data_IF_524503249629
#
_entry.id   IF_524503249629
#
_cell.length_a   1.000
_cell.length_b   1.000
_cell.length_c   1.000
_cell.angle_alpha   90.00
_cell.angle_beta   90.00
_cell.angle_gamma   90.00
#
_symmetry.space_group_name_H-M   'P 1'
#
loop_
_entity.id
_entity.type
_entity.pdbx_description
1 polymer ?
#
# COMPACT_ATOMS: atom_id res chain seq x y z
N UNK A 1 -9.04 13.48 1.86
CA UNK A 1 -8.35 11.55 1.77
C UNK A 1 -8.33 11.18 0.31
N UNK A 2 -7.29 11.20 -0.19
CA UNK A 2 -7.33 10.42 -1.79
C UNK A 2 -7.89 8.82 -2.06
N UNK A 3 -8.68 8.33 -3.11
CA UNK A 3 -9.22 7.18 -2.67
C UNK A 3 -8.03 6.08 -2.78
N UNK A 4 -7.74 4.95 -2.11
CA UNK A 4 -7.00 3.78 -1.88
C UNK A 4 -7.21 3.30 -3.47
N UNK A 5 -6.09 2.69 -4.38
CA UNK A 5 -6.19 2.57 -5.64
C UNK A 5 -6.27 0.83 -5.83
N UNK A 6 -6.15 0.30 -4.69
CA UNK A 6 -6.65 -1.16 -4.54
C UNK A 6 -8.04 -1.40 -4.81
N UNK A 7 -8.36 -2.62 -5.66
CA UNK A 7 -9.91 -2.61 -5.93
C UNK A 7 -10.48 -3.32 -4.53
N UNK A 8 -11.89 -3.04 -4.55
CA UNK A 8 -12.34 -3.72 -3.71
C UNK A 8 -12.44 -2.70 -2.10
N UNK A 9 -11.02 -1.67 -1.79
CA UNK A 9 -10.59 -0.81 -1.03
C UNK A 9 -11.30 0.18 -0.67
N UNK A 10 -12.01 0.74 0.33
CA UNK A 10 -12.79 1.70 0.82
C UNK A 10 -12.71 2.66 1.54
N UNK A 11 -11.29 2.75 2.13
CA UNK A 11 -9.94 3.92 2.56
C UNK A 11 -9.96 5.22 1.24
N UNK A 12 -10.25 6.10 1.95
CA UNK A 12 -10.43 7.29 1.40
C UNK A 12 -12.11 7.59 0.68
N UNK A 13 -12.98 6.63 0.49
CA UNK A 13 -14.21 7.35 0.38
C UNK A 13 -15.07 7.86 1.40
N UNK A 14 -15.82 9.01 1.60
CA UNK A 14 -16.57 9.42 1.99
C UNK A 14 -17.44 8.99 2.63
N UNK A 15 -18.34 7.60 2.25
CA UNK A 15 -19.04 6.29 2.90
C UNK A 15 -18.19 5.99 4.03
N UNK A 16 -16.82 5.98 4.22
CA UNK A 16 -15.63 5.22 5.07
C UNK A 16 -15.20 6.22 5.75
N UNK A 17 -15.79 6.45 7.01
CA UNK A 17 -15.27 7.32 7.95
C UNK A 17 -13.60 7.04 8.68
N UNK A 18 -13.46 5.75 8.81
CA UNK A 18 -11.96 5.28 9.40
C UNK A 18 -10.70 5.94 8.39
N UNK A 19 -9.82 6.78 9.22
CA UNK A 19 -9.39 7.54 8.57
C UNK A 19 -7.54 6.18 9.09
N UNK A 20 -7.27 6.13 7.79
CA UNK A 20 -5.88 5.16 7.44
C UNK A 20 -4.92 6.20 6.93
N UNK A 21 -3.67 5.89 7.36
CA UNK A 21 -2.28 5.95 6.30
C UNK A 21 -2.67 5.97 5.17
N UNK A 22 -1.98 6.52 3.75
CA UNK A 22 -1.63 6.79 3.17
C UNK A 22 -0.10 6.93 2.53
N UNK A 23 0.58 5.68 1.59
CA UNK A 23 1.66 5.71 0.84
C UNK A 23 1.55 6.13 -0.34
N UNK A 24 1.99 6.68 -0.65
CA UNK A 24 2.17 7.61 -2.08
C UNK A 24 2.87 6.73 -3.02
N UNK A 25 2.58 6.21 -4.23
CA UNK A 25 3.47 5.31 -5.50
C UNK A 25 4.77 6.30 -4.85
N UNK A 26 5.85 4.66 -5.19
CA UNK A 26 7.28 5.33 -5.45
C UNK A 26 7.95 6.40 -6.41
N UNK A 27 8.61 7.12 -6.33
CA UNK A 27 9.52 7.61 -7.33
C UNK A 27 10.40 6.80 -8.13
N UNK A 28 11.12 6.10 -7.05
CA UNK A 28 11.74 4.58 -7.86
C UNK A 28 10.87 4.10 -8.86
N UNK A 29 11.58 3.87 -10.03
CA UNK A 29 10.91 3.01 -11.08
C UNK A 29 10.61 1.97 -10.91
N UNK A 30 11.83 1.27 -10.30
CA UNK A 30 11.55 -0.24 -9.91
C UNK A 30 10.76 -1.00 -9.05
N UNK A 31 10.73 -0.14 -8.23
CA UNK A 31 10.13 -0.44 -6.90
C UNK A 31 8.05 0.14 -7.24
N UNK A 32 8.19 0.96 -8.35
CA UNK A 32 6.72 1.96 -9.00
C UNK A 32 6.44 0.01 -10.02
N UNK A 33 7.27 -0.67 -10.33
CA UNK A 33 7.41 -1.60 -11.48
C UNK A 33 6.82 -2.99 -10.46
N UNK A 34 7.52 -2.90 -9.24
CA UNK A 34 6.92 -3.80 -8.35
C UNK A 34 5.90 -3.83 -7.63
N UNK A 35 5.11 -2.49 -7.02
CA UNK A 35 4.21 -2.17 -6.62
C UNK A 35 2.94 -2.62 -7.94
N UNK A 36 3.12 -1.97 -9.06
CA UNK A 36 2.49 -2.41 -10.10
C UNK A 36 1.90 -3.57 -10.79
N UNK A 37 2.84 -4.73 -10.58
CA UNK A 37 3.21 -5.95 -10.42
C UNK A 37 1.81 -6.75 -8.80
N UNK A 38 2.65 -6.40 -7.75
CA UNK A 38 2.08 -6.84 -6.12
C UNK A 38 0.30 -6.82 -6.31
N UNK A 39 -0.12 -5.28 -6.87
CA UNK A 39 -1.43 -4.96 -7.05
C UNK A 39 -2.17 -5.25 -7.83
N UNK A 40 -3.66 -6.56 -7.60
CA UNK A 40 -4.23 -7.19 -8.77
C UNK A 40 -4.86 -6.44 -9.67
N UNK A 41 -4.73 -5.39 -9.98
CA UNK A 41 -5.78 -4.60 -10.65
C UNK A 41 -5.24 -4.66 -12.53
N UNK A 42 -5.50 -4.56 -13.89
CA UNK A 42 -4.75 -5.29 -14.84
C UNK A 42 -4.83 -4.21 -15.47
N UNK A 43 -5.46 -2.48 -14.85
CA UNK A 43 -5.34 -1.53 -16.39
C UNK A 43 -4.66 -0.32 -14.92
N UNK A 44 -3.90 -0.66 -13.74
CA UNK A 44 -3.14 0.00 -12.81
C UNK A 44 -2.29 1.17 -13.18
N UNK A 45 -2.94 2.72 -13.94
CA UNK A 45 -2.02 3.34 -14.43
C UNK A 45 -1.51 4.27 -13.17
N UNK A 46 -0.39 4.37 -12.52
CA UNK A 46 0.06 5.38 -11.55
C UNK A 46 0.70 6.60 -11.90
N UNK A 47 0.05 7.53 -11.18
CA UNK A 47 -0.16 8.96 -11.48
C UNK A 47 0.32 9.48 -9.94
N UNK A 48 1.18 10.75 -10.13
CA UNK A 48 1.78 11.57 -8.67
C UNK A 48 0.59 11.30 -7.95
N UNK A 49 -0.57 11.39 -7.79
CA UNK A 49 -1.63 11.35 -7.34
C UNK A 49 -2.15 9.92 -6.63
N UNK A 50 -1.40 8.80 -7.34
CA UNK A 50 -2.09 7.85 -6.75
C UNK A 50 -1.34 7.01 -5.39
N UNK A 51 -2.30 6.16 -4.68
CA UNK A 51 -1.83 5.71 -3.43
C UNK A 51 -2.74 4.82 -2.64
N UNK A 52 -2.02 3.80 -1.86
CA UNK A 52 -2.03 2.58 -1.20
C UNK A 52 -2.17 2.83 0.41
N UNK A 53 -3.29 2.47 0.94
CA UNK A 53 -3.53 2.96 2.70
C UNK A 53 -2.67 1.51 3.27
N UNK A 54 -2.27 1.99 4.09
CA UNK A 54 -1.74 0.94 5.11
C UNK A 54 -2.07 0.05 5.37
N UNK A 55 -3.62 -0.85 5.19
CA UNK A 55 -3.77 -2.08 5.17
C UNK A 55 -3.92 -2.96 4.52
N UNK A 56 -2.67 -2.51 2.96
CA UNK A 56 -2.34 -3.46 2.20
C UNK A 56 -0.66 -3.94 2.32
N UNK A 57 -0.26 -3.31 3.53
CA UNK A 57 1.54 -3.43 4.19
C UNK A 57 1.02 -4.30 5.32
N UNK A 58 2.52 -5.02 5.17
CA UNK A 58 2.53 -5.90 6.80
C UNK A 58 3.03 -4.54 7.91
N UNK A 59 2.77 -4.66 8.87
CA UNK A 59 3.20 -4.22 10.17
C UNK A 59 4.56 -3.39 10.04
N UNK A 60 5.21 -4.77 9.76
CA UNK A 60 6.32 -4.36 10.01
C UNK A 60 7.70 -4.08 8.51
N UNK A 61 6.48 -3.23 7.95
CA UNK A 61 7.03 -2.80 6.32
C UNK A 61 7.00 -1.32 7.13
N UNK A 62 6.06 -0.47 7.94
CA UNK A 62 5.39 0.48 8.24
C UNK A 62 6.33 1.21 9.35
N UNK A 63 6.94 2.19 9.29
CA UNK A 63 7.76 2.79 10.09
C UNK A 63 6.47 3.92 11.10
N UNK A 64 6.16 4.00 12.44
CA UNK A 64 5.34 4.08 12.97
C UNK A 64 5.80 5.20 13.99
N UNK A 65 7.48 5.42 14.29
CA UNK A 65 7.80 6.35 15.24
C UNK A 65 9.41 6.81 14.44
N UNK A 66 9.84 7.77 15.09
CA UNK A 66 11.05 7.83 14.89
C UNK A 66 11.82 7.34 16.20
N UNK A 67 12.64 6.80 16.08
CA UNK A 67 13.24 6.37 17.66
C UNK A 67 14.99 7.00 17.31
N UNK A 68 15.39 7.77 18.92
CA UNK A 68 16.81 8.25 19.19
C UNK A 68 17.51 7.59 20.40
N UNK A 69 18.30 6.55 20.50
CA UNK A 69 18.38 5.87 22.18
C UNK A 69 16.82 5.51 22.57
N UNK A 70 16.44 6.21 23.93
CA UNK A 70 15.39 5.68 24.24
C UNK A 70 14.04 6.59 23.93
N UNK A 71 14.02 7.86 23.10
CA UNK A 71 13.12 8.49 22.72
C UNK A 71 12.45 7.93 21.31
N UNK A 72 11.05 7.81 21.02
CA UNK A 72 10.18 7.57 20.57
C UNK A 72 9.05 8.59 20.08
N UNK A 73 9.24 8.69 18.98
CA UNK A 73 7.94 10.05 18.54
C UNK A 73 6.94 9.33 17.39
N UNK A 74 5.98 9.20 17.61
CA UNK A 74 4.84 9.05 16.60
C UNK A 74 5.10 9.85 15.63
N UNK A 75 5.14 9.53 14.26
CA UNK A 75 4.85 10.16 12.95
C UNK A 75 3.91 10.39 13.16
N UNK A 76 3.62 11.42 12.50
CA UNK A 76 2.22 12.29 11.79
C UNK A 76 1.64 11.76 10.77
N UNK A 77 2.38 11.21 9.88
CA UNK A 77 2.74 10.32 8.58
C UNK A 77 3.39 9.78 8.72
N UNK A 78 2.62 8.14 8.62
CA UNK A 78 3.89 6.84 8.84
C UNK A 78 4.36 6.67 7.39
N UNK A 79 5.68 6.07 7.46
CA UNK A 79 6.32 5.86 6.11
C UNK A 79 6.53 4.27 6.53
N UNK A 80 6.75 4.16 4.43
CA UNK A 80 7.25 2.60 4.53
C UNK A 80 9.06 2.67 4.51
N UNK A 81 8.99 0.89 4.88
CA UNK A 81 10.29 1.09 4.93
C UNK A 81 10.93 0.67 3.45
N UNK A 82 12.31 0.99 3.12
CA UNK A 82 12.93 0.97 1.64
C UNK A 82 12.48 -0.24 1.17
N UNK A 83 11.74 -0.21 0.18
CA UNK A 83 11.80 -1.63 -1.00
C UNK A 83 10.83 -2.11 -0.55
N UNK A 84 9.82 -1.80 0.25
CA UNK A 84 8.41 -1.98 1.10
C UNK A 84 7.35 -2.50 -0.27
N UNK A 85 6.51 -3.10 -0.76
CA UNK A 85 5.67 -3.90 -1.48
C UNK A 85 4.28 -4.07 -0.80
N UNK A 86 3.16 -3.41 -1.60
CA UNK A 86 1.96 -4.19 -0.74
C UNK A 86 1.40 -5.53 -1.24
N UNK A 87 1.40 -6.35 -0.01
CA UNK A 87 1.37 -7.84 0.16
C UNK A 87 0.30 -8.13 0.60
N UNK A 88 -0.94 -7.26 1.20
CA UNK A 88 -2.25 -7.95 1.74
C UNK A 88 -3.55 -6.96 1.25
N UNK A 89 -3.89 -7.98 0.47
CA UNK A 89 -5.22 -8.03 -0.32
C UNK A 89 -5.89 -8.76 0.00
N UNK A 90 -7.00 -8.21 0.83
CA UNK A 90 -8.43 -8.92 0.75
C UNK A 90 -9.22 -9.24 -0.37
N UNK A 91 -9.07 -9.75 -1.02
CA UNK A 91 -9.52 -10.63 -2.69
C UNK A 91 -10.39 -11.78 -2.35
N UNK A 92 -11.99 -11.57 -2.31
CA UNK A 92 -12.32 -12.71 -2.68
C UNK A 92 -11.69 -13.53 -3.26
N UNK A 93 -11.56 -14.80 -2.75
CA UNK A 93 -11.17 -16.58 -3.49
C UNK A 93 -11.40 -16.55 -5.16
N UNK A 94 -11.87 -15.93 -5.98
CA UNK A 94 -12.20 -16.02 -6.88
C UNK A 94 -11.14 -15.11 -8.08
N UNK A 95 -10.69 -14.15 -7.17
CA UNK A 95 -9.55 -13.25 -7.90
C UNK A 95 -8.09 -13.45 -7.44
N UNK A 96 -8.11 -14.46 -7.06
CA UNK A 96 -6.61 -15.70 -6.79
C UNK A 96 -6.03 -16.62 -7.90
N UNK A 97 -6.75 -17.11 -8.52
CA UNK A 97 -6.20 -17.62 -9.29
C UNK A 97 -5.40 -17.02 -10.37
N UNK A 98 -5.29 -16.01 -10.48
CA UNK A 98 -3.92 -15.32 -10.79
C UNK A 98 -2.36 -14.99 -10.74
N UNK A 99 -2.56 -15.06 -9.11
CA UNK A 99 -1.23 -14.63 -8.71
C UNK A 99 -0.54 -15.62 -8.01
N UNK A 100 -1.42 -17.21 -8.38
CA UNK A 100 -0.65 -18.20 -8.30
C UNK A 100 0.25 -18.66 -9.53
N UNK A 101 0.03 -18.34 -10.97
CA UNK A 101 1.01 -18.74 -11.72
C UNK A 101 2.55 -17.91 -12.01
N UNK A 102 2.75 -17.11 -11.02
CA UNK A 102 4.30 -16.05 -11.42
C UNK A 102 5.36 -17.13 -10.87
N UNK A 103 5.27 -18.51 -10.37
CA UNK A 103 6.48 -19.35 -9.93
C UNK A 103 6.31 -21.07 -10.78
N UNK A 104 6.24 -20.40 -12.16
CA UNK A 104 7.09 -21.43 -13.10
C UNK A 104 7.52 -20.69 -14.39
#
# INVERSE_FOLDING_TARGET
MVKCCVVGCTSGYKSNTEKVHQFCVPKNEDLRIKWGKAIPRKDLVFTKNTYVCAKHFNEKDIIKFWSSGDVKIPYKQWRLVEGAIPTMFMVPRIFLKNMFNLEK
#
